data_IF_866701113020
#
_entry.id   IF_866701113020
#
_cell.length_a   1.000
_cell.length_b   1.000
_cell.length_c   1.000
_cell.angle_alpha   90.00
_cell.angle_beta   90.00
_cell.angle_gamma   90.00
#
_symmetry.space_group_name_H-M   'P 1'
#
loop_
_entity.id
_entity.type
_entity.pdbx_description
1 polymer ?
#
# COMPACT_ATOMS: atom_id res chain seq x y z
N UNK A 1 61.03 19.66 -21.16
CA UNK A 1 59.93 19.98 -21.39
C UNK A 1 58.88 18.99 -21.60
N UNK A 2 58.28 19.09 -20.41
CA UNK A 2 56.66 18.43 -20.23
C UNK A 2 55.30 18.10 -20.80
N UNK A 3 55.01 17.78 -21.25
CA UNK A 3 53.61 18.06 -22.42
C UNK A 3 52.55 17.56 -21.29
N UNK A 4 51.65 18.01 -20.38
CA UNK A 4 50.54 17.59 -20.18
C UNK A 4 49.58 17.53 -21.43
N UNK A 5 49.01 16.18 -21.51
CA UNK A 5 47.81 15.63 -22.23
C UNK A 5 46.51 15.95 -21.42
N UNK A 6 46.25 16.91 -21.03
CA UNK A 6 44.48 16.70 -20.63
C UNK A 6 43.31 15.72 -21.20
N UNK A 7 43.09 14.94 -20.50
CA UNK A 7 42.31 14.04 -20.39
C UNK A 7 40.87 14.75 -20.41
N UNK A 8 39.69 14.65 -21.10
CA UNK A 8 38.38 15.65 -21.05
C UNK A 8 37.68 14.38 -20.08
N UNK A 9 37.30 14.14 -19.30
CA UNK A 9 36.47 13.03 -18.72
C UNK A 9 34.64 13.37 -19.25
N UNK A 10 34.06 12.77 -20.22
CA UNK A 10 33.07 12.90 -20.74
C UNK A 10 31.95 12.01 -19.66
N UNK A 11 31.57 12.84 -18.19
CA UNK A 11 30.37 12.04 -17.36
C UNK A 11 29.17 12.01 -18.21
N UNK A 12 28.80 10.61 -18.44
CA UNK A 12 27.47 10.38 -19.28
C UNK A 12 26.88 10.26 -17.65
N UNK A 13 25.79 11.22 -17.34
CA UNK A 13 24.94 11.30 -16.30
C UNK A 13 23.59 10.68 -17.08
N UNK A 14 23.62 9.35 -16.87
CA UNK A 14 22.78 8.33 -16.67
C UNK A 14 21.37 8.54 -16.03
N UNK A 15 20.52 9.47 -15.92
CA UNK A 15 19.32 9.41 -16.02
C UNK A 15 18.24 7.90 -15.78
N UNK A 16 18.40 7.56 -14.44
CA UNK A 16 17.29 6.52 -14.25
C UNK A 16 16.02 6.66 -14.39
N UNK A 17 15.48 6.66 -15.55
CA UNK A 17 14.16 7.16 -15.17
C UNK A 17 13.23 6.30 -14.75
N UNK A 18 12.63 6.53 -13.32
CA UNK A 18 11.65 5.96 -12.76
C UNK A 18 10.16 4.99 -12.95
N UNK A 19 9.72 3.86 -12.91
CA UNK A 19 8.94 3.10 -13.26
C UNK A 19 7.99 3.77 -13.14
N UNK A 20 6.53 4.61 -13.51
CA UNK A 20 5.25 5.19 -12.93
C UNK A 20 4.76 4.57 -13.05
N UNK A 21 4.33 3.91 -11.96
CA UNK A 21 3.31 2.78 -11.20
C UNK A 21 2.22 3.17 -12.01
N UNK A 22 1.78 1.95 -13.13
CA UNK A 22 0.91 1.92 -13.86
C UNK A 22 -0.36 1.47 -13.49
N UNK A 23 -1.12 2.87 -13.28
CA UNK A 23 -2.54 2.41 -12.56
C UNK A 23 -3.00 4.04 -11.59
N UNK A 24 -4.41 3.57 -12.28
CA UNK A 24 -5.07 4.82 -11.11
C UNK A 24 -4.89 4.88 -10.12
N UNK A 25 -4.92 5.74 -8.65
CA UNK A 25 -4.74 5.64 -7.57
C UNK A 25 -6.13 4.55 -6.50
N UNK A 26 -6.99 4.76 -7.43
CA UNK A 26 -8.00 3.69 -7.32
C UNK A 26 -7.97 2.36 -7.26
N UNK A 27 -7.72 1.87 -8.69
CA UNK A 27 -7.04 0.97 -8.79
C UNK A 27 -6.21 0.04 -7.82
N UNK A 28 -4.91 0.64 -7.49
CA UNK A 28 -4.16 0.06 -6.48
C UNK A 28 -4.88 -0.07 -5.23
N UNK A 29 -5.49 0.34 -4.70
CA UNK A 29 -6.22 0.46 -3.84
C UNK A 29 -7.50 -0.80 -3.77
N UNK A 30 -8.23 -1.04 -4.55
CA UNK A 30 -9.04 -2.15 -5.07
C UNK A 30 -8.20 -3.24 -4.98
N UNK A 31 -7.19 -3.40 -5.70
CA UNK A 31 -6.21 -4.77 -6.29
C UNK A 31 -5.58 -5.04 -5.10
N UNK A 32 -5.45 -4.19 -4.08
CA UNK A 32 -4.97 -4.56 -2.61
C UNK A 32 -5.90 -4.89 -1.35
N UNK A 33 -6.83 -4.80 -2.02
CA UNK A 33 -7.79 -5.23 -0.96
C UNK A 33 -8.69 -6.37 -1.46
N UNK A 34 -8.67 -6.82 -3.05
CA UNK A 34 -8.55 -8.12 -3.47
C UNK A 34 -7.68 -9.05 -3.51
N UNK A 35 -6.69 -8.34 -3.01
CA UNK A 35 -5.21 -9.44 -2.34
C UNK A 35 -5.68 -9.70 -0.95
N UNK A 36 -5.66 -8.62 -0.20
CA UNK A 36 -6.09 -9.40 1.43
C UNK A 36 -7.21 -9.55 1.85
N UNK A 37 -8.38 -9.33 1.16
CA UNK A 37 -9.30 -10.04 1.73
C UNK A 37 -9.69 -11.33 1.47
N UNK A 38 -10.34 -11.89 2.67
CA UNK A 38 -10.66 -13.36 3.01
C UNK A 38 -11.98 -13.89 1.95
N UNK A 39 -11.22 -15.39 1.38
CA UNK A 39 -12.23 -15.55 0.81
C UNK A 39 -13.86 -15.85 1.01
N UNK A 40 -15.03 -16.28 0.27
CA UNK A 40 -15.99 -16.56 0.47
C UNK A 40 -16.17 -18.27 1.32
N UNK A 41 -16.49 -18.33 2.41
CA UNK A 41 -16.32 -19.48 3.33
C UNK A 41 -15.10 -19.34 4.44
N UNK A 42 -13.77 -18.63 4.20
CA UNK A 42 -13.24 -18.49 5.05
C UNK A 42 -13.82 -17.74 6.39
N UNK A 43 -12.69 -18.06 7.75
CA UNK A 43 -12.74 -17.26 8.70
C UNK A 43 -12.29 -16.04 8.64
N UNK A 44 -13.00 -14.76 9.03
CA UNK A 44 -12.94 -13.32 9.29
C UNK A 44 -11.18 -13.47 10.41
N UNK A 45 -10.77 -12.80 9.86
CA UNK A 45 -9.42 -12.19 10.66
C UNK A 45 -9.45 -11.89 11.69
N UNK A 46 -8.96 -11.77 12.69
CA UNK A 46 -9.37 -11.48 14.52
C UNK A 46 -7.95 -10.07 14.25
N UNK A 47 -9.29 -9.09 14.04
CA UNK A 47 -8.83 -7.47 13.90
C UNK A 47 -9.38 -6.90 15.48
N UNK A 48 -7.93 -6.04 15.32
CA UNK A 48 -8.94 -4.70 16.98
C UNK A 48 -8.73 -3.88 16.11
N UNK A 49 -9.25 -2.64 16.92
CA UNK A 49 -9.30 -1.01 16.32
C UNK A 49 -10.05 -0.37 17.87
N UNK A 50 -10.11 1.09 17.13
CA UNK A 50 -10.08 1.68 17.96
C UNK A 50 -11.96 2.39 17.28
N UNK A 51 -12.93 2.54 18.13
CA UNK A 51 -14.00 3.55 17.48
C UNK A 51 -13.84 4.96 17.45
N UNK A 52 -14.86 5.51 17.35
CA UNK A 52 -14.51 7.14 17.02
C UNK A 52 -14.49 7.68 18.33
N UNK A 53 -14.42 6.95 19.71
CA UNK A 53 -14.36 7.36 20.96
C UNK A 53 -13.07 6.83 22.20
N UNK A 54 -12.31 6.56 20.84
CA UNK A 54 -11.19 5.92 21.19
C UNK A 54 -11.12 4.40 22.20
N UNK A 55 -12.68 3.73 22.16
CA UNK A 55 -12.71 2.70 22.93
C UNK A 55 -12.22 1.80 21.97
N UNK A 56 -11.53 0.28 22.46
CA UNK A 56 -11.03 -0.19 21.92
C UNK A 56 -12.57 -1.27 21.52
N UNK A 57 -12.07 -1.76 20.33
CA UNK A 57 -13.23 -2.76 19.36
C UNK A 57 -12.60 -4.07 18.71
N UNK A 58 -13.03 -5.22 19.20
CA UNK A 58 -12.79 -6.36 19.08
C UNK A 58 -13.68 -6.74 17.42
N UNK A 59 -13.06 -7.62 16.20
CA UNK A 59 -14.03 -8.18 15.63
C UNK A 59 -14.61 -9.88 16.44
N UNK A 60 -14.06 -9.69 16.86
CA UNK A 60 -14.58 -11.55 17.84
C UNK A 60 -15.74 -11.37 18.59
N UNK A 61 -16.21 -10.24 19.23
CA UNK A 61 -17.14 -9.35 19.80
C UNK A 61 -18.39 -9.62 18.77
N UNK A 62 -18.18 -9.29 17.18
CA UNK A 62 -19.70 -9.75 16.63
C UNK A 62 -19.94 -10.83 16.16
N UNK A 63 -19.27 -11.95 16.73
CA UNK A 63 -19.36 -13.41 16.65
C UNK A 63 -20.65 -13.70 16.71
N UNK A 64 -21.51 -14.68 15.93
CA UNK A 64 -22.86 -14.72 16.57
C UNK A 64 -23.64 -13.95 15.82
N UNK A 65 -23.28 -12.97 15.43
CA UNK A 65 -24.32 -11.80 14.58
C UNK A 65 -23.97 -11.99 13.07
N UNK A 66 -24.99 -11.76 12.34
CA UNK A 66 -24.68 -11.50 10.71
C UNK A 66 -24.28 -9.84 10.78
N UNK A 67 -23.28 -9.25 10.78
CA UNK A 67 -22.17 -8.46 10.32
C UNK A 67 -22.10 -7.61 9.31
N UNK A 68 -22.02 -6.91 8.80
CA UNK A 68 -21.36 -5.74 7.46
C UNK A 68 -20.02 -5.06 7.61
N UNK A 69 -19.11 -5.29 6.91
CA UNK A 69 -18.74 -4.79 7.28
C UNK A 69 -18.19 -4.07 6.23
N UNK A 70 -17.71 -2.04 6.34
CA UNK A 70 -17.87 -1.70 5.32
C UNK A 70 -16.46 -0.46 5.66
N UNK A 71 -15.38 -0.21 4.87
CA UNK A 71 -14.32 -0.39 4.51
C UNK A 71 -14.33 1.09 3.73
N UNK A 72 -13.62 2.33 3.76
CA UNK A 72 -13.38 3.38 3.29
C UNK A 72 -12.64 4.06 4.32
N UNK A 73 -12.05 5.40 3.14
CA UNK A 73 -11.63 6.13 3.72
C UNK A 73 -12.53 7.96 4.75
N UNK A 74 -11.42 7.66 5.77
CA UNK A 74 -12.87 8.71 6.31
C UNK A 74 -12.14 10.14 5.89
N UNK A 75 -12.30 11.44 5.04
CA UNK A 75 -11.60 12.59 4.56
C UNK A 75 -10.92 13.28 5.87
#
# INVERSE_FOLDING_TARGET
MVTALAVIGISVEVAYAQPRPSGSPRQSIVSNFERGSPAIGDALPDISGYDAKGKEFHLRSLKGNYTVLVFGCLT
#
